data_IF_735537302307
#
_entry.id   IF_735537302307
#
_cell.length_a   1.000
_cell.length_b   1.000
_cell.length_c   1.000
_cell.angle_alpha   90.00
_cell.angle_beta   90.00
_cell.angle_gamma   90.00
#
_symmetry.space_group_name_H-M   'P 1'
#
loop_
_entity.id
_entity.type
_entity.pdbx_description
1 polymer ?
#
# COMPACT_ATOMS: atom_id res chain seq x y z
N UNK A 1 -18.83 -10.06 -31.40
CA UNK A 1 -19.60 -8.50 -31.23
C UNK A 1 -18.90 -6.94 -32.25
N UNK A 2 -20.34 -7.17 -33.15
CA UNK A 2 -20.02 -6.31 -34.32
C UNK A 2 -21.00 -5.05 -33.33
N UNK A 3 -20.70 -4.29 -32.32
CA UNK A 3 -21.15 -3.05 -32.55
C UNK A 3 -20.96 -2.15 -34.04
N UNK A 4 -22.19 -1.91 -34.44
CA UNK A 4 -22.06 -1.09 -35.36
C UNK A 4 -21.58 0.39 -35.38
N UNK A 5 -20.55 0.69 -34.39
CA UNK A 5 -19.98 1.86 -34.33
C UNK A 5 -19.24 2.22 -35.74
N UNK A 6 -18.98 3.04 -36.31
CA UNK A 6 -18.77 3.84 -37.34
C UNK A 6 -16.97 4.04 -36.68
N UNK A 7 -16.12 3.58 -37.78
CA UNK A 7 -14.47 3.52 -37.39
C UNK A 7 -13.64 4.75 -37.51
N UNK A 8 -14.01 5.74 -36.50
CA UNK A 8 -12.61 6.60 -36.39
C UNK A 8 -11.20 6.49 -36.93
N UNK A 9 -11.08 7.20 -37.24
CA UNK A 9 -9.65 7.12 -37.92
C UNK A 9 -8.63 7.53 -36.35
N UNK A 10 -7.33 7.67 -36.43
CA UNK A 10 -6.95 7.82 -35.40
C UNK A 10 -6.52 9.32 -34.91
N UNK A 11 -6.56 10.51 -35.79
CA UNK A 11 -7.33 11.96 -35.77
C UNK A 11 -8.58 12.24 -34.62
N UNK A 12 -9.56 11.66 -35.14
CA UNK A 12 -10.93 11.53 -34.64
C UNK A 12 -11.06 11.26 -33.32
N UNK A 13 -9.87 9.91 -32.41
CA UNK A 13 -9.87 9.46 -31.08
C UNK A 13 -9.17 10.47 -30.69
N UNK A 14 -8.07 10.88 -30.96
CA UNK A 14 -6.91 11.96 -30.45
C UNK A 14 -8.05 13.22 -29.74
N UNK A 15 -8.79 13.43 -30.74
CA UNK A 15 -8.93 15.23 -30.79
C UNK A 15 -10.36 14.84 -29.59
N UNK A 16 -11.34 13.43 -29.70
CA UNK A 16 -12.10 13.34 -29.10
C UNK A 16 -11.44 12.99 -27.20
N UNK A 17 -10.69 12.58 -27.46
CA UNK A 17 -9.76 12.43 -26.20
C UNK A 17 -9.31 13.62 -25.54
N UNK A 18 -8.61 14.40 -26.20
CA UNK A 18 -8.57 15.71 -25.74
C UNK A 18 -9.80 16.36 -25.25
N UNK A 19 -10.68 16.53 -26.14
CA UNK A 19 -12.21 17.09 -25.80
C UNK A 19 -12.59 16.74 -24.74
N UNK A 20 -12.54 15.60 -24.19
CA UNK A 20 -13.28 14.72 -23.22
C UNK A 20 -12.12 15.47 -22.04
N UNK A 21 -10.60 15.26 -21.68
CA UNK A 21 -9.84 16.25 -21.42
C UNK A 21 -10.14 17.61 -20.66
N UNK A 22 -10.40 18.14 -21.71
CA UNK A 22 -10.11 19.64 -21.59
C UNK A 22 -11.98 19.86 -20.40
N UNK A 23 -12.77 18.79 -21.10
CA UNK A 23 -14.45 19.11 -20.43
C UNK A 23 -13.85 18.80 -18.62
N UNK A 24 -13.45 17.44 -18.66
CA UNK A 24 -12.82 17.30 -16.90
C UNK A 24 -12.28 18.23 -16.54
N UNK A 25 -11.15 18.63 -16.91
CA UNK A 25 -10.25 19.71 -16.28
C UNK A 25 -11.28 21.04 -15.81
N UNK A 26 -12.40 21.48 -17.02
CA UNK A 26 -13.14 22.92 -16.73
C UNK A 26 -14.62 22.09 -15.87
N UNK A 27 -15.31 20.98 -15.21
CA UNK A 27 -16.21 20.61 -14.84
C UNK A 27 -15.18 20.71 -13.13
N UNK A 28 -13.78 20.15 -13.17
CA UNK A 28 -13.52 20.13 -11.99
C UNK A 28 -12.51 21.77 -11.49
N UNK A 29 -12.71 22.59 -12.37
CA UNK A 29 -12.55 24.23 -12.08
C UNK A 29 -14.32 24.77 -12.21
N UNK A 30 -15.09 24.29 -12.24
CA UNK A 30 -16.63 24.67 -11.80
C UNK A 30 -17.15 24.30 -10.47
N UNK A 31 -16.12 22.86 -9.94
CA UNK A 31 -16.85 22.02 -8.79
C UNK A 31 -16.12 23.62 -7.43
N UNK A 32 -15.42 24.15 -7.74
CA UNK A 32 -14.55 25.20 -6.66
C UNK A 32 -15.84 26.06 -6.12
N UNK A 33 -16.60 26.59 -6.92
CA UNK A 33 -17.60 27.58 -6.75
C UNK A 33 -18.42 27.35 -5.85
N UNK A 34 -18.33 26.55 -4.31
CA UNK A 34 -18.65 26.29 -3.32
C UNK A 34 -18.33 26.87 -2.06
N UNK A 35 -18.07 27.86 -1.78
CA UNK A 35 -17.23 28.85 -0.69
C UNK A 35 -18.10 29.46 0.14
N UNK A 36 -18.79 28.74 1.31
CA UNK A 36 -19.07 29.05 2.92
C UNK A 36 -18.28 28.30 3.43
N UNK A 37 -17.07 27.89 3.87
CA UNK A 37 -16.88 27.83 5.28
C UNK A 37 -15.10 27.81 5.16
N UNK A 38 -15.03 28.97 4.68
CA UNK A 38 -13.32 29.59 4.64
C UNK A 38 -13.03 30.21 6.10
N UNK A 39 -13.98 30.53 7.04
CA UNK A 39 -13.26 30.57 7.99
C UNK A 39 -12.77 29.84 9.48
N UNK A 40 -13.24 28.67 9.00
CA UNK A 40 -13.29 27.62 10.39
C UNK A 40 -11.84 27.41 10.24
N UNK A 41 -10.69 27.35 11.10
CA UNK A 41 -9.90 27.09 11.41
C UNK A 41 -9.46 26.25 12.88
N UNK A 42 -9.04 25.23 12.44
CA UNK A 42 -8.98 24.39 13.60
C UNK A 42 -6.90 23.97 14.06
N UNK A 43 -7.01 23.83 15.25
CA UNK A 43 -5.36 23.37 15.53
C UNK A 43 -4.70 21.97 15.10
N UNK A 44 -3.91 21.95 14.75
CA UNK A 44 -3.10 20.46 14.69
C UNK A 44 -2.71 19.79 15.61
N UNK A 45 -3.28 18.79 15.43
CA UNK A 45 -2.66 17.75 16.86
C UNK A 45 -1.55 17.10 16.97
N UNK A 46 -0.56 16.92 15.33
CA UNK A 46 -0.06 16.69 15.20
C UNK A 46 1.49 17.87 15.25
N UNK A 47 2.85 17.17 15.34
CA UNK A 47 4.07 18.32 15.83
C UNK A 47 4.03 19.31 15.54
N UNK A 48 3.20 19.96 14.34
CA UNK A 48 3.47 21.71 14.28
C UNK A 48 2.62 22.42 15.25
N UNK A 49 1.72 21.80 15.44
CA UNK A 49 0.65 22.62 16.88
C UNK A 49 0.03 24.02 16.35
N UNK A 50 -0.15 24.01 14.75
CA UNK A 50 -0.13 25.31 14.18
C UNK A 50 -1.96 25.30 14.36
N UNK A 51 -2.62 26.40 14.55
CA UNK A 51 -3.90 27.05 13.99
C UNK A 51 -4.07 27.52 12.71
N UNK A 52 -4.76 26.37 11.54
CA UNK A 52 -4.20 25.92 10.00
C UNK A 52 -6.23 25.90 9.73
N UNK A 53 -6.19 27.13 8.49
CA UNK A 53 -7.47 26.82 7.95
C UNK A 53 -7.70 25.28 6.86
N UNK A 54 -9.28 25.18 6.90
CA UNK A 54 -9.62 24.12 6.37
C UNK A 54 -8.70 23.25 5.10
N UNK A 55 -8.37 24.46 4.36
CA UNK A 55 -7.38 23.88 3.26
C UNK A 55 -6.27 23.09 3.17
N UNK A 56 -5.57 23.54 4.42
CA UNK A 56 -4.41 22.64 5.37
C UNK A 56 -5.01 21.37 6.20
N UNK A 57 -5.97 20.84 5.17
CA UNK A 57 -6.19 19.85 6.00
C UNK A 57 -6.77 18.66 4.81
N UNK A 58 -6.71 17.51 4.67
CA UNK A 58 -7.52 16.93 3.87
C UNK A 58 -9.03 16.53 4.42
N UNK A 59 -10.26 16.52 3.91
CA UNK A 59 -11.43 16.47 3.81
C UNK A 59 -11.46 15.18 5.28
N UNK A 60 -10.92 14.30 5.07
CA UNK A 60 -11.01 13.08 5.99
C UNK A 60 -9.80 13.19 7.39
N UNK A 61 -9.43 14.26 7.98
CA UNK A 61 -9.18 14.62 8.77
C UNK A 61 -9.56 15.96 9.06
N UNK A 62 -10.54 16.81 8.24
CA UNK A 62 -10.91 18.12 8.75
C UNK A 62 -12.36 17.34 9.77
N UNK A 63 -13.25 15.98 8.89
CA UNK A 63 -14.05 15.17 9.58
C UNK A 63 -13.81 14.69 10.55
N UNK A 64 -12.65 14.68 11.39
CA UNK A 64 -12.36 14.20 12.40
C UNK A 64 -12.67 15.27 13.66
N UNK A 65 -12.91 16.13 13.42
CA UNK A 65 -13.27 17.49 14.31
C UNK A 65 -12.13 17.79 15.47
N UNK A 66 -12.39 19.28 16.37
CA UNK A 66 -10.86 19.73 16.90
C UNK A 66 -10.38 18.59 17.49
N UNK A 67 -9.82 18.85 18.02
CA UNK A 67 -8.26 18.26 18.92
C UNK A 67 -8.03 16.37 18.38
N UNK A 68 -8.70 16.29 17.24
CA UNK A 68 -7.91 14.85 16.96
C UNK A 68 -7.89 15.18 15.17
N UNK A 69 -7.67 16.23 14.84
CA UNK A 69 -6.99 16.72 13.17
C UNK A 69 -6.12 16.63 13.18
N UNK A 70 -5.04 16.17 11.83
CA UNK A 70 -3.88 16.53 11.96
C UNK A 70 -3.59 16.89 10.19
N UNK A 71 -3.08 17.92 10.22
CA UNK A 71 -2.53 19.17 8.83
C UNK A 71 -1.79 18.19 7.77
N UNK A 72 -1.81 18.34 6.68
CA UNK A 72 -1.48 17.78 5.59
C UNK A 72 0.11 17.56 5.83
N UNK A 73 1.24 18.10 5.85
CA UNK A 73 2.16 17.60 6.06
C UNK A 73 2.55 17.15 7.28
N UNK A 74 1.73 17.41 8.40
CA UNK A 74 2.29 15.95 9.69
C UNK A 74 1.78 14.56 9.20
N UNK A 75 0.75 14.28 8.23
CA UNK A 75 0.00 13.49 8.17
C UNK A 75 0.91 12.78 6.98
N UNK A 76 1.65 13.65 5.74
CA UNK A 76 2.74 13.13 5.02
C UNK A 76 4.04 12.53 5.74
N UNK A 77 4.61 13.24 6.75
CA UNK A 77 5.91 12.72 7.73
C UNK A 77 5.29 11.87 8.56
N UNK A 78 4.11 11.52 8.80
CA UNK A 78 3.94 10.38 9.65
C UNK A 78 3.44 9.08 8.76
N UNK A 79 3.53 9.48 7.60
CA UNK A 79 3.49 8.34 6.10
C UNK A 79 4.72 8.07 5.92
N UNK A 80 5.68 8.78 5.70
CA UNK A 80 7.12 8.92 5.20
C UNK A 80 7.67 8.09 6.40
N UNK A 81 7.76 8.53 7.72
CA UNK A 81 8.19 7.85 8.95
C UNK A 81 8.10 6.37 8.70
N UNK A 82 5.99 6.11 8.65
CA UNK A 82 5.86 4.46 8.99
C UNK A 82 6.67 3.77 7.85
N UNK A 83 6.52 4.52 6.40
CA UNK A 83 7.29 3.24 5.67
C UNK A 83 8.51 3.42 5.68
N UNK A 84 9.34 4.24 6.00
CA UNK A 84 11.03 4.06 6.27
C UNK A 84 11.07 3.15 7.28
N UNK A 85 9.99 2.92 8.36
CA UNK A 85 10.33 2.10 9.34
C UNK A 85 10.26 0.59 8.95
N UNK A 86 8.94 0.26 8.26
CA UNK A 86 8.49 -0.59 7.12
C UNK A 86 9.84 -1.26 6.45
N UNK A 87 10.44 -0.55 5.58
CA UNK A 87 11.61 -1.31 5.00
C UNK A 87 12.96 -1.30 5.82
N UNK A 88 13.40 -0.72 6.59
CA UNK A 88 14.67 -0.79 8.06
C UNK A 88 14.08 -2.48 8.75
N UNK A 89 12.66 -2.37 8.95
CA UNK A 89 12.45 -3.87 9.59
C UNK A 89 12.48 -4.80 8.50
N UNK A 90 12.54 -4.77 7.34
CA UNK A 90 12.57 -5.77 6.41
C UNK A 90 14.01 -6.33 6.47
N UNK A 91 14.50 -5.34 5.93
CA UNK A 91 16.01 -5.14 6.12
C UNK A 91 16.82 -6.33 6.82
N UNK A 92 16.74 -5.81 8.37
CA UNK A 92 17.15 -5.94 9.36
C UNK A 92 17.06 -7.41 8.86
N UNK A 93 15.09 -8.35 9.28
CA UNK A 93 15.45 -9.71 9.06
C UNK A 93 15.80 -10.11 7.67
N UNK A 94 16.07 -9.58 6.83
CA UNK A 94 16.64 -9.99 5.51
C UNK A 94 18.27 -10.51 5.88
N UNK A 95 19.04 -9.60 6.77
CA UNK A 95 20.00 -9.53 7.39
C UNK A 95 20.44 -10.70 8.20
N UNK A 96 19.33 -10.65 9.36
CA UNK A 96 19.12 -11.67 10.80
C UNK A 96 19.18 -13.34 9.57
N UNK A 97 18.18 -12.88 8.75
CA UNK A 97 18.49 -14.43 7.73
C UNK A 97 19.89 -14.85 6.92
N UNK A 98 20.73 -13.57 6.59
CA UNK A 98 22.00 -14.32 6.20
C UNK A 98 22.83 -15.18 6.89
N UNK A 99 23.00 -14.19 8.40
CA UNK A 99 23.59 -14.70 9.12
C UNK A 99 23.01 -15.98 9.75
N UNK A 100 22.21 -16.38 9.62
CA UNK A 100 21.57 -17.27 10.20
C UNK A 100 21.85 -18.82 8.77
N UNK A 101 22.18 -18.56 7.59
CA UNK A 101 22.38 -19.47 6.68
C UNK A 101 24.19 -19.60 6.67
N UNK A 102 24.39 -17.85 7.08
CA UNK A 102 26.10 -18.60 7.66
C UNK A 102 26.31 -19.42 8.65
N UNK A 103 25.83 -19.11 9.24
CA UNK A 103 26.00 -20.04 10.90
C UNK A 103 25.75 -21.56 10.31
N UNK A 104 24.51 -21.84 9.75
CA UNK A 104 24.41 -22.70 9.76
C UNK A 104 25.60 -23.63 8.84
N UNK A 105 25.70 -23.03 7.53
CA UNK A 105 26.88 -23.23 6.34
C UNK A 105 27.96 -23.99 7.63
N UNK A 106 28.73 -23.12 8.22
CA UNK A 106 29.29 -23.83 9.25
C UNK A 106 29.56 -24.86 9.82
N UNK A 107 28.39 -25.37 10.22
CA UNK A 107 27.72 -26.54 10.92
C UNK A 107 27.71 -27.45 10.13
N UNK A 108 27.68 -27.30 9.02
CA UNK A 108 27.13 -28.47 7.99
C UNK A 108 26.17 -29.45 8.06
N UNK A 109 25.46 -28.80 8.65
CA UNK A 109 23.42 -29.46 8.48
C UNK A 109 22.81 -29.25 7.55
N UNK A 110 22.88 -30.06 6.19
CA UNK A 110 22.92 -30.16 5.09
C UNK A 110 20.87 -29.73 5.17
N UNK A 111 20.07 -30.29 6.00
CA UNK A 111 18.53 -30.13 5.71
C UNK A 111 18.36 -28.77 6.63
N UNK A 112 19.17 -28.13 7.45
CA UNK A 112 18.97 -26.75 7.94
C UNK A 112 19.03 -25.69 7.27
N UNK A 113 20.36 -25.97 6.42
CA UNK A 113 20.60 -25.21 5.71
C UNK A 113 19.77 -24.88 4.45
N UNK A 114 19.13 -26.07 3.53
CA UNK A 114 18.03 -25.78 2.72
C UNK A 114 16.81 -25.06 3.03
N UNK A 115 16.44 -24.95 4.63
CA UNK A 115 15.08 -24.27 4.84
C UNK A 115 16.09 -22.87 5.38
N UNK A 116 16.84 -23.01 5.89
CA UNK A 116 17.35 -21.67 5.64
C UNK A 116 17.14 -20.45 4.65
N UNK A 117 18.11 -21.21 3.49
CA UNK A 117 18.02 -20.82 2.24
C UNK A 117 16.89 -20.68 1.92
N UNK A 118 16.01 -21.35 1.89
CA UNK A 118 14.36 -21.03 1.06
C UNK A 118 13.76 -20.09 2.49
N UNK A 119 14.13 -19.81 3.33
CA UNK A 119 13.33 -18.40 4.27
C UNK A 119 14.38 -17.51 3.91
N UNK A 120 15.67 -16.96 3.46
CA UNK A 120 15.92 -16.61 2.89
C UNK A 120 15.10 -15.67 1.77
N UNK A 121 15.11 -16.72 0.52
CA UNK A 121 14.95 -16.37 -0.96
C UNK A 121 13.84 -15.74 -0.80
N UNK A 122 12.53 -16.72 0.01
CA UNK A 122 11.15 -15.95 0.58
C UNK A 122 10.86 -14.50 1.12
N UNK A 123 11.89 -14.33 2.10
CA UNK A 123 11.93 -12.78 2.54
C UNK A 123 12.31 -11.57 1.46
N UNK A 124 13.54 -12.17 0.46
CA UNK A 124 14.07 -11.29 -0.55
C UNK A 124 12.88 -11.17 -1.92
N UNK A 125 12.15 -12.47 -2.15
CA UNK A 125 11.24 -12.47 -3.17
C UNK A 125 9.83 -11.78 -2.20
N UNK A 126 9.31 -11.41 -1.22
CA UNK A 126 8.54 -10.60 -0.68
C UNK A 126 9.32 -9.13 -0.50
N UNK A 127 10.56 -8.63 -0.62
CA UNK A 127 10.88 -7.41 -0.88
C UNK A 127 10.82 -7.11 -2.12
N UNK A 128 11.01 -7.64 -3.16
CA UNK A 128 10.90 -7.44 -4.67
C UNK A 128 9.67 -7.51 -5.56
N UNK A 129 8.90 -8.48 -4.59
CA UNK A 129 7.66 -8.71 -5.75
C UNK A 129 6.55 -7.67 -4.32
N UNK A 130 6.43 -7.51 -3.13
CA UNK A 130 5.90 -6.92 -2.06
C UNK A 130 4.68 -8.01 -1.86
N UNK A 131 4.43 -9.58 -2.32
CA UNK A 131 3.71 -10.38 -1.43
C UNK A 131 4.32 -11.13 -0.52
N UNK A 132 3.67 -11.67 0.45
CA UNK A 132 4.10 -12.11 1.29
C UNK A 132 4.18 -13.63 1.02
N UNK A 133 5.36 -14.54 2.08
CA UNK A 133 5.29 -15.80 1.65
C UNK A 133 4.13 -16.53 2.31
N UNK A 134 3.48 -17.32 1.45
CA UNK A 134 2.47 -18.12 1.68
C UNK A 134 3.11 -19.84 1.80
N UNK A 135 2.93 -20.61 3.27
CA UNK A 135 3.35 -21.82 3.57
C UNK A 135 2.28 -23.06 2.55
N UNK A 136 2.49 -22.67 1.37
CA UNK A 136 1.72 -23.87 0.85
C UNK A 136 1.71 -25.83 1.67
N UNK A 137 0.66 -25.77 2.33
CA UNK A 137 0.86 -26.35 3.77
C UNK A 137 0.38 -28.10 2.81
N UNK A 138 1.44 -29.03 3.80
CA UNK A 138 1.37 -30.70 3.06
C UNK A 138 0.18 -30.54 2.97
N UNK A 139 -1.01 -30.76 2.57
CA UNK A 139 -2.16 -31.43 2.05
C UNK A 139 -2.84 -32.12 3.38
N UNK A 140 -4.24 -32.11 4.06
CA UNK A 140 -4.43 -32.72 4.77
C UNK A 140 -4.63 -33.93 4.86
N UNK A 141 -3.59 -35.35 5.05
CA UNK A 141 -4.10 -36.35 4.86
C UNK A 141 -5.44 -36.94 5.14
N UNK A 142 -5.66 -37.51 4.07
CA UNK A 142 -7.20 -37.99 4.47
C UNK A 142 -6.97 -39.09 5.05
N UNK A 143 -7.06 -38.93 6.79
CA UNK A 143 -7.93 -39.57 7.43
C UNK A 143 -8.44 -41.20 6.86
N UNK A 144 -7.49 -42.19 7.01
CA UNK A 144 -7.99 -43.39 5.94
C UNK A 144 -8.90 -43.60 7.41
N UNK A 145 -10.11 -44.04 6.99
CA UNK A 145 -11.52 -44.04 8.09
C UNK A 145 -11.24 -45.62 8.78
N UNK A 146 -11.25 -45.14 9.92
CA UNK A 146 -10.74 -46.54 11.14
C UNK A 146 -12.07 -46.73 11.33
N UNK A 147 -12.99 -47.64 10.46
CA UNK A 147 -14.00 -48.40 10.73
C UNK A 147 -14.22 -48.62 12.08
N UNK A 148 -15.19 -48.59 12.92
CA UNK A 148 -15.90 -49.23 13.84
C UNK A 148 -17.04 -50.12 13.84
N UNK A 149 -16.66 -50.92 13.73
CA UNK A 149 -17.78 -52.13 13.46
C UNK A 149 -18.12 -51.75 15.07
N UNK A 150 -19.43 -52.08 15.70
CA UNK A 150 -20.28 -52.86 16.41
C UNK A 150 -21.68 -52.51 16.07
#
# INVERSE_FOLDING_TARGET
RRDGSALKCKQCVADSEQAERTQAAAKRASSVTGVNNTLETRACTGTCGKTLPQSSYNRNQWSKGDGKSRCRECVERAVERESANQTKSNDDKIMAARKKVEEIRTTGNTVKLVAAESELAALEAEKVTGLKPVKLSAGRGRSRGKGRGR
#
